data_IF_864734423655
#
_entry.id   IF_864734423655
#
_cell.length_a   1.000
_cell.length_b   1.000
_cell.length_c   1.000
_cell.angle_alpha   90.00
_cell.angle_beta   90.00
_cell.angle_gamma   90.00
#
_symmetry.space_group_name_H-M   'P 1'
#
loop_
_entity.id
_entity.type
_entity.pdbx_description
1 polymer ?
#
# COMPACT_ATOMS: atom_id res chain seq x y z
N UNK A 1 12.48 -35.76 16.69
CA UNK A 1 11.36 -35.63 16.16
C UNK A 1 11.71 -34.49 15.30
N UNK A 2 10.95 -35.10 13.62
CA UNK A 2 11.01 -34.30 12.98
C UNK A 2 9.64 -33.26 12.86
N UNK A 3 9.71 -32.31 12.79
CA UNK A 3 8.82 -31.04 12.54
C UNK A 3 8.10 -30.96 11.42
N UNK A 4 6.94 -31.54 11.16
CA UNK A 4 6.16 -31.45 10.04
C UNK A 4 5.01 -30.56 10.16
N UNK A 5 5.05 -29.54 9.00
CA UNK A 5 4.48 -28.54 9.15
C UNK A 5 2.87 -28.89 9.02
N UNK A 6 2.21 -27.90 9.66
CA UNK A 6 0.64 -27.76 9.88
C UNK A 6 0.50 -26.30 9.66
N UNK A 7 -0.38 -26.04 8.72
CA UNK A 7 -1.58 -24.52 8.65
C UNK A 7 -1.88 -24.05 9.88
N UNK A 8 -1.67 -23.01 10.92
CA UNK A 8 -2.29 -22.62 12.00
C UNK A 8 -2.84 -21.34 11.35
N UNK A 9 -2.61 -20.50 10.81
CA UNK A 9 -3.07 -19.10 10.43
C UNK A 9 -3.76 -18.89 9.13
N UNK A 10 -4.91 -18.46 9.41
CA UNK A 10 -5.79 -18.12 7.83
C UNK A 10 -6.27 -16.60 7.46
N UNK A 11 -6.51 -15.99 8.60
CA UNK A 11 -6.71 -14.62 8.34
C UNK A 11 -5.85 -13.54 8.37
N UNK A 12 -4.79 -13.82 7.69
CA UNK A 12 -3.68 -12.62 7.74
C UNK A 12 -3.67 -12.15 6.88
N UNK A 13 -4.67 -12.00 6.06
CA UNK A 13 -5.44 -10.99 4.82
C UNK A 13 -6.26 -10.06 5.69
N UNK A 14 -6.64 -9.95 6.93
CA UNK A 14 -8.05 -8.65 7.23
C UNK A 14 -7.01 -6.93 7.35
N UNK A 15 -5.74 -7.35 7.86
CA UNK A 15 -5.08 -6.61 8.43
C UNK A 15 -3.66 -6.45 7.59
N UNK A 16 -3.10 -4.96 7.54
CA UNK A 16 -1.76 -4.97 6.99
C UNK A 16 -0.76 -4.22 8.17
N UNK A 17 0.15 -4.29 8.52
CA UNK A 17 1.09 -3.12 9.60
C UNK A 17 2.03 -2.43 8.66
N UNK A 18 1.84 -1.39 8.73
CA UNK A 18 2.68 -0.17 8.25
C UNK A 18 3.49 0.60 9.01
N UNK A 19 4.54 1.34 8.52
CA UNK A 19 4.76 2.12 9.12
C UNK A 19 4.00 3.49 9.48
N UNK A 20 3.89 3.51 10.44
CA UNK A 20 3.14 4.98 10.86
C UNK A 20 4.06 6.32 10.17
N UNK A 21 2.93 7.07 9.42
CA UNK A 21 3.69 8.48 8.05
C UNK A 21 3.89 9.35 9.33
N UNK A 22 3.36 9.57 10.67
CA UNK A 22 3.61 10.53 11.88
C UNK A 22 4.60 10.24 12.82
N UNK A 23 4.84 9.32 13.20
CA UNK A 23 5.37 8.71 14.23
C UNK A 23 6.57 7.80 13.87
N UNK A 24 6.59 7.10 12.78
CA UNK A 24 7.25 6.15 12.61
C UNK A 24 7.12 4.69 13.26
N UNK A 25 6.34 4.56 14.20
CA UNK A 25 6.28 3.29 14.57
C UNK A 25 5.14 2.42 13.66
N UNK A 26 4.79 1.46 14.27
CA UNK A 26 3.85 0.42 14.06
C UNK A 26 2.09 0.88 13.98
N UNK A 27 1.75 1.44 12.58
CA UNK A 27 0.38 1.27 12.58
C UNK A 27 -0.60 -0.02 11.72
N UNK A 28 -1.65 0.38 11.78
CA UNK A 28 -2.53 -1.09 10.98
C UNK A 28 -3.48 -0.15 9.82
N UNK A 29 -3.19 -1.03 8.92
CA UNK A 29 -4.40 -0.78 8.22
C UNK A 29 -5.71 -1.86 8.29
N UNK A 30 -6.72 -1.35 7.99
CA UNK A 30 -7.82 -2.38 7.79
C UNK A 30 -8.65 -1.95 6.52
N UNK A 31 -9.38 -3.27 6.08
CA UNK A 31 -10.17 -3.23 4.95
C UNK A 31 -9.74 -2.48 3.37
N UNK A 32 -7.77 -3.06 3.64
CA UNK A 32 -7.37 -2.52 2.28
C UNK A 32 -7.55 -2.81 0.88
N UNK A 33 -8.53 -3.77 0.66
CA UNK A 33 -9.35 -4.10 -0.46
C UNK A 33 -10.08 -2.93 -1.38
N UNK A 34 -10.57 -2.04 -0.13
CA UNK A 34 -11.69 -0.82 -0.67
C UNK A 34 -11.40 -0.11 -0.12
N UNK A 35 -10.75 1.36 -0.67
CA UNK A 35 -10.31 2.94 -0.19
C UNK A 35 -11.11 3.50 0.53
N UNK A 36 -12.99 3.15 0.44
CA UNK A 36 -14.17 3.79 1.12
C UNK A 36 -14.36 2.59 2.65
N UNK A 37 -13.71 1.56 2.60
CA UNK A 37 -14.05 0.95 4.00
C UNK A 37 -12.57 1.05 4.70
N UNK A 38 -11.42 1.41 4.05
CA UNK A 38 -9.89 1.43 4.53
C UNK A 38 -9.86 2.47 5.44
N UNK A 39 -8.97 1.68 6.45
CA UNK A 39 -8.80 3.08 8.09
C UNK A 39 -7.61 2.59 8.42
N UNK A 40 -6.26 3.48 8.17
CA UNK A 40 -5.55 3.85 9.12
C UNK A 40 -5.30 4.02 10.15
N UNK A 41 -4.92 3.37 11.09
CA UNK A 41 -4.82 3.43 12.70
C UNK A 41 -3.20 3.38 13.17
N UNK A 42 -2.71 4.57 14.14
CA UNK A 42 -1.74 3.94 14.66
C UNK A 42 -2.04 4.12 16.25
N UNK A 43 -1.64 3.17 17.33
CA UNK A 43 -1.52 2.40 18.16
C UNK A 43 -0.30 3.79 19.34
N UNK A 44 0.52 4.59 18.44
CA UNK A 44 1.67 4.94 19.46
C UNK A 44 1.44 6.69 18.89
N UNK A 45 0.43 6.76 17.89
CA UNK A 45 -0.15 8.78 18.02
C UNK A 45 -1.97 8.50 18.07
N UNK A 46 -2.42 9.82 17.56
CA UNK A 46 -3.25 9.99 17.50
C UNK A 46 -3.75 10.17 16.00
N UNK A 47 -2.81 9.59 15.34
CA UNK A 47 -2.99 9.35 13.82
C UNK A 47 -4.30 8.40 13.21
N UNK A 48 -4.98 8.89 13.09
CA UNK A 48 -6.30 7.94 11.92
C UNK A 48 -6.83 8.76 11.45
N UNK A 49 -6.54 7.87 9.90
CA UNK A 49 -7.22 8.72 8.63
C UNK A 49 -7.93 7.18 8.04
N UNK A 50 -9.33 8.11 7.24
CA UNK A 50 -9.61 7.01 6.28
C UNK A 50 -9.53 6.95 4.85
N UNK A 51 -9.94 6.07 4.24
CA UNK A 51 -9.45 5.73 2.68
C UNK A 51 -10.39 7.08 2.03
N UNK A 52 -11.08 7.07 2.07
CA UNK A 52 -12.25 8.36 1.84
C UNK A 52 -11.87 9.89 2.06
N UNK A 53 -11.13 10.01 3.18
CA UNK A 53 -10.27 11.50 3.19
C UNK A 53 -8.93 11.51 1.57
N UNK A 54 -8.54 10.79 1.37
CA UNK A 54 -7.98 10.93 0.35
C UNK A 54 -8.36 11.01 -0.82
N UNK A 55 -9.79 10.76 -0.97
CA UNK A 55 -10.37 10.59 -2.27
C UNK A 55 -9.83 12.72 -3.18
N UNK A 56 -9.61 12.93 -4.31
CA UNK A 56 -9.25 14.04 -4.40
C UNK A 56 -9.53 14.13 -5.72
N UNK A 57 -9.93 14.88 -6.59
CA UNK A 57 -9.95 15.52 -7.51
C UNK A 57 -9.32 16.63 -8.83
N UNK A 58 -8.80 15.78 -9.92
CA UNK A 58 -8.35 16.46 -10.59
C UNK A 58 -8.77 17.23 -11.80
N UNK A 59 -9.23 18.42 -11.92
CA UNK A 59 -10.09 19.56 -12.97
C UNK A 59 -8.91 19.29 -14.43
N UNK A 60 -9.19 18.35 -15.70
CA UNK A 60 -8.19 18.65 -17.11
C UNK A 60 -9.38 20.09 -17.75
N UNK A 61 -8.49 21.08 -18.28
CA UNK A 61 -8.53 21.91 -18.78
C UNK A 61 -8.16 21.87 -20.24
N UNK A 62 -8.59 21.61 -21.09
CA UNK A 62 -8.63 21.77 -22.43
C UNK A 62 -9.51 21.65 -23.60
N UNK A 63 -9.09 23.18 -24.27
CA UNK A 63 -10.16 23.93 -24.88
C UNK A 63 -8.92 24.92 -25.58
N UNK A 64 -9.68 25.79 -27.59
CA UNK A 64 -9.96 26.62 -27.75
C UNK A 64 -9.66 27.78 -26.94
N UNK A 65 -9.15 29.32 -26.92
CA UNK A 65 -10.07 30.11 -26.19
C UNK A 65 -11.01 30.78 -27.10
N UNK A 66 -12.60 31.30 -27.10
CA UNK A 66 -13.07 31.53 -27.91
C UNK A 66 -12.83 33.03 -28.55
N UNK A 67 -11.77 33.53 -28.00
CA UNK A 67 -11.39 35.02 -28.62
C UNK A 67 -10.32 35.04 -29.70
N UNK A 68 -9.64 34.52 -29.31
CA UNK A 68 -8.08 34.21 -30.09
C UNK A 68 -7.72 32.87 -30.57
N UNK A 69 -8.73 31.85 -30.13
CA UNK A 69 -8.40 30.00 -30.45
C UNK A 69 -7.05 29.82 -30.00
N UNK A 70 -6.45 30.51 -29.36
CA UNK A 70 -5.05 30.09 -28.73
C UNK A 70 -5.64 28.78 -28.01
N UNK A 71 -4.57 27.33 -28.23
CA UNK A 71 -5.46 26.36 -27.43
C UNK A 71 -4.24 25.94 -25.98
N UNK A 72 -5.54 25.64 -25.20
CA UNK A 72 -5.14 26.32 -23.27
C UNK A 72 -5.67 25.16 -22.94
N UNK A 73 -4.55 24.38 -22.61
CA UNK A 73 -4.37 22.76 -21.60
C UNK A 73 -3.75 23.21 -20.31
N UNK A 74 -4.71 23.18 -19.13
CA UNK A 74 -4.37 23.47 -17.70
C UNK A 74 -4.68 22.00 -17.33
N UNK A 75 -4.09 21.62 -15.59
CA UNK A 75 -4.86 20.54 -14.91
C UNK A 75 -4.64 21.21 -13.44
N UNK A 76 -5.47 21.27 -12.77
CA UNK A 76 -5.63 21.82 -11.11
C UNK A 76 -5.83 20.37 -10.49
N UNK A 77 -5.32 19.79 -9.76
CA UNK A 77 -5.02 18.93 -9.03
C UNK A 77 -5.18 19.14 -7.69
N UNK A 78 -5.92 17.94 -6.58
CA UNK A 78 -5.67 18.35 -4.94
C UNK A 78 -6.85 19.21 -4.72
N UNK A 79 -8.25 19.10 -5.83
CA UNK A 79 -9.65 19.79 -5.83
C UNK A 79 -10.40 18.65 -4.31
N UNK A 80 -10.34 19.02 -3.55
CA UNK A 80 -11.29 18.11 -2.54
C UNK A 80 -12.57 17.81 -3.09
N UNK A 81 -13.59 18.88 -3.81
CA UNK A 81 -14.82 19.19 -4.13
C UNK A 81 -14.33 19.65 -6.00
N UNK A 82 -15.89 19.20 -6.55
CA UNK A 82 -15.72 19.46 -8.26
C UNK A 82 -16.61 20.47 -8.21
N UNK A 83 -15.58 22.02 -8.62
CA UNK A 83 -16.37 23.03 -8.96
C UNK A 83 -17.13 23.00 -10.16
N UNK A 84 -18.14 23.39 -9.91
CA UNK A 84 -19.48 23.63 -11.66
C UNK A 84 -18.56 24.14 -12.69
N UNK A 85 -18.09 25.43 -12.55
CA UNK A 85 -17.19 26.26 -13.02
C UNK A 85 -16.00 26.86 -12.44
N UNK A 86 -15.06 26.88 -13.45
CA UNK A 86 -13.33 27.28 -13.18
C UNK A 86 -13.21 28.28 -14.05
N UNK A 87 -12.60 29.28 -13.11
CA UNK A 87 -12.40 30.44 -14.46
C UNK A 87 -10.84 30.58 -14.63
N UNK A 88 -10.78 30.33 -16.39
CA UNK A 88 -9.51 30.32 -17.21
C UNK A 88 -9.41 31.67 -17.93
N UNK A 89 -7.78 32.09 -17.68
CA UNK A 89 -7.46 32.87 -18.20
C UNK A 89 -6.59 32.34 -19.69
N UNK A 90 -6.82 33.52 -20.65
CA UNK A 90 -5.71 33.01 -21.96
C UNK A 90 -4.42 33.37 -21.85
N UNK A 91 -3.66 32.84 -22.01
CA UNK A 91 -2.24 34.02 -21.58
C UNK A 91 -1.79 34.57 -22.91
N UNK A 92 -2.64 34.48 -24.29
CA UNK A 92 -1.96 34.91 -25.66
C UNK A 92 -2.89 36.36 -25.64
N UNK A 93 -4.34 36.43 -25.16
CA UNK A 93 -5.50 37.63 -25.21
C UNK A 93 -5.63 38.37 -23.79
N UNK A 94 -5.37 37.38 -22.71
CA UNK A 94 -5.95 37.80 -21.02
C UNK A 94 -7.18 37.67 -20.79
N UNK A 95 -8.23 37.37 -21.88
CA UNK A 95 -9.34 36.61 -21.87
C UNK A 95 -9.91 36.08 -20.58
N UNK A 96 -10.52 36.30 -19.50
CA UNK A 96 -10.92 35.92 -18.52
C UNK A 96 -12.47 35.01 -18.54
N UNK A 97 -12.85 33.85 -18.92
CA UNK A 97 -13.96 32.91 -19.13
C UNK A 97 -13.96 31.99 -17.85
N UNK A 98 -15.48 31.34 -17.47
CA UNK A 98 -15.76 30.25 -16.97
C UNK A 98 -16.00 28.93 -17.60
N UNK A 99 -15.31 28.06 -17.45
CA UNK A 99 -15.80 26.52 -18.27
C UNK A 99 -16.23 25.18 -17.12
N UNK A 100 -16.65 24.54 -17.41
CA UNK A 100 -16.90 23.31 -16.68
C UNK A 100 -15.82 22.38 -17.36
N UNK A 101 -14.99 21.90 -16.41
CA UNK A 101 -13.58 21.09 -16.83
C UNK A 101 -14.39 19.92 -17.05
N UNK A 102 -13.58 18.66 -17.14
CA UNK A 102 -13.57 17.58 -17.22
C UNK A 102 -13.06 17.24 -15.70
N UNK A 103 -13.31 16.31 -14.58
CA UNK A 103 -13.01 15.72 -13.90
C UNK A 103 -12.52 14.28 -13.43
N UNK A 104 -11.33 14.24 -13.14
CA UNK A 104 -10.73 12.85 -12.58
C UNK A 104 -10.85 12.60 -11.46
N UNK A 105 -10.75 11.92 -11.00
CA UNK A 105 -10.66 11.23 -9.32
C UNK A 105 -9.49 10.13 -9.15
N UNK A 106 -8.55 11.13 -8.17
CA UNK A 106 -7.54 9.96 -8.11
C UNK A 106 -7.49 9.77 -6.26
N UNK A 107 -6.28 9.21 -5.59
CA UNK A 107 -6.05 9.03 -4.02
C UNK A 107 -4.99 9.77 -3.68
N UNK A 108 -5.01 10.54 -3.21
CA UNK A 108 -4.04 11.45 -2.50
C UNK A 108 -3.03 10.51 -1.31
N UNK A 109 -2.13 9.62 -1.87
CA UNK A 109 -1.99 8.32 -1.11
C UNK A 109 -0.81 9.05 -1.13
N UNK A 110 0.43 8.41 0.11
CA UNK A 110 1.37 9.09 0.32
C UNK A 110 2.67 8.80 -0.79
N UNK A 111 3.67 9.33 -1.13
CA UNK A 111 4.35 8.84 -2.43
C UNK A 111 5.16 7.57 -1.96
N UNK A 112 5.04 6.51 -2.77
CA UNK A 112 5.67 5.47 -2.58
C UNK A 112 7.11 5.16 -3.02
N UNK A 113 8.20 4.68 -1.99
CA UNK A 113 9.60 4.95 -2.33
C UNK A 113 9.85 3.46 -3.40
N UNK A 114 10.82 3.63 -3.80
CA UNK A 114 11.05 2.48 -5.01
C UNK A 114 11.23 1.57 -4.48
N UNK A 115 11.62 0.34 -4.22
CA UNK A 115 11.99 -0.99 -4.31
C UNK A 115 11.82 -1.33 -2.49
N UNK A 116 10.32 -0.86 -2.06
CA UNK A 116 9.56 -1.21 -1.06
C UNK A 116 8.07 -1.85 -1.38
N UNK A 117 7.33 -2.40 -0.49
CA UNK A 117 6.14 -2.56 -0.25
C UNK A 117 5.21 -1.82 0.26
N UNK A 118 4.34 -1.21 0.26
CA UNK A 118 3.19 -0.14 0.07
C UNK A 118 1.82 -0.44 0.40
N UNK A 119 0.97 -0.38 1.29
CA UNK A 119 -0.71 -0.68 1.08
C UNK A 119 -0.91 0.10 0.17
N UNK A 120 -1.86 -0.59 -0.50
CA UNK A 120 -2.69 -0.04 -2.06
C UNK A 120 -3.50 1.89 -1.39
N UNK A 121 -4.22 1.88 -0.47
CA UNK A 121 -4.82 2.47 -0.12
C UNK A 121 -4.23 4.43 -0.05
N UNK A 122 -3.29 4.16 1.08
CA UNK A 122 -2.61 5.00 1.72
C UNK A 122 -0.85 4.83 1.14
N UNK A 123 -0.84 4.22 0.82
CA UNK A 123 0.72 4.29 0.24
C UNK A 123 1.43 4.36 1.26
N UNK A 124 1.51 4.12 2.50
CA UNK A 124 2.30 3.40 3.90
C UNK A 124 3.33 2.52 3.41
N UNK A 125 4.45 2.17 3.48
CA UNK A 125 5.30 1.09 3.38
C UNK A 125 5.00 -0.12 4.37
N UNK A 126 5.13 -1.15 4.25
CA UNK A 126 4.75 -2.53 5.36
C UNK A 126 5.72 -1.97 6.50
N UNK A 127 5.43 -2.33 7.64
CA UNK A 127 6.40 -2.23 8.89
C UNK A 127 7.31 -3.47 8.56
N UNK A 128 6.90 -5.08 8.22
CA UNK A 128 7.28 -6.11 8.05
C UNK A 128 8.52 -6.06 6.48
N UNK A 129 9.14 -5.72 6.34
CA UNK A 129 10.45 -5.71 5.06
C UNK A 129 11.89 -5.69 5.36
N UNK A 130 12.13 -6.18 4.63
CA UNK A 130 14.39 -5.92 5.03
C UNK A 130 14.68 -6.58 3.49
N UNK A 131 15.52 -5.87 3.08
CA UNK A 131 16.30 -6.75 2.03
C UNK A 131 16.90 -7.80 2.36
N UNK A 132 16.92 -9.02 1.39
CA UNK A 132 17.55 -10.19 1.73
C UNK A 132 18.36 -10.52 0.67
N UNK A 133 19.51 -9.97 0.07
CA UNK A 133 20.25 -10.24 -1.13
C UNK A 133 19.93 -10.00 -2.35
N UNK A 134 19.16 -8.34 -2.10
CA UNK A 134 18.84 -7.82 -3.67
C UNK A 134 17.14 -8.42 -3.66
N UNK A 135 16.43 -9.09 -3.06
CA UNK A 135 15.44 -9.42 -2.18
C UNK A 135 14.68 -9.24 -1.66
N UNK A 136 13.68 -8.02 -1.77
CA UNK A 136 12.91 -7.73 -1.04
C UNK A 136 11.91 -8.92 0.07
N UNK A 137 12.09 -9.18 1.26
CA UNK A 137 11.17 -10.12 2.14
C UNK A 137 10.62 -9.40 3.17
N UNK A 138 8.94 -9.75 3.07
CA UNK A 138 8.06 -9.31 3.94
C UNK A 138 6.99 -9.62 4.37
N UNK A 139 6.21 -9.31 5.31
CA UNK A 139 5.07 -9.91 5.93
C UNK A 139 3.71 -8.64 6.21
N UNK A 140 2.76 -8.92 6.09
CA UNK A 140 1.72 -8.51 6.33
C UNK A 140 1.31 -8.03 7.60
N UNK A 141 1.27 -9.22 8.42
CA UNK A 141 0.67 -8.98 10.02
C UNK A 141 1.72 -9.86 10.69
N UNK A 142 1.20 -9.86 12.12
CA UNK A 142 2.09 -10.67 12.86
C UNK A 142 1.45 -12.64 12.08
N UNK A 143 0.01 -12.05 12.22
CA UNK A 143 -0.16 -13.72 11.96
C UNK A 143 0.53 -14.26 10.63
N UNK A 144 0.83 -13.72 9.76
CA UNK A 144 1.48 -13.78 8.29
C UNK A 144 2.93 -14.47 8.86
N UNK A 145 3.69 -13.44 9.64
CA UNK A 145 5.13 -13.58 9.70
C UNK A 145 5.10 -15.31 10.68
N UNK A 146 4.36 -15.69 12.05
CA UNK A 146 3.98 -16.77 12.62
C UNK A 146 3.97 -17.82 11.74
N UNK A 147 2.85 -17.49 10.54
CA UNK A 147 2.73 -18.77 9.63
C UNK A 147 3.59 -19.21 8.63
N UNK A 148 5.27 -17.87 8.36
CA UNK A 148 6.03 -18.22 7.59
C UNK A 148 7.04 -18.99 8.85
N UNK A 149 6.72 -18.30 9.63
CA UNK A 149 7.93 -19.18 10.61
C UNK A 149 7.84 -20.33 10.71
N UNK A 150 6.18 -20.89 11.00
CA UNK A 150 5.77 -22.25 11.36
C UNK A 150 6.76 -22.94 10.42
N UNK A 151 6.18 -22.59 8.53
CA UNK A 151 6.63 -22.93 7.70
C UNK A 151 8.12 -23.35 7.26
N UNK A 152 8.68 -22.28 7.80
CA UNK A 152 10.32 -22.08 7.72
C UNK A 152 11.12 -22.95 8.55
N UNK A 153 10.42 -23.13 9.60
CA UNK A 153 11.29 -23.73 11.24
C UNK A 153 11.11 -25.77 10.84
N UNK A 154 10.20 -25.93 9.94
CA UNK A 154 9.13 -27.20 9.71
C UNK A 154 10.33 -28.01 8.53
N UNK A 155 10.64 -29.24 9.29
CA UNK A 155 11.75 -30.34 8.38
C UNK A 155 11.02 -31.08 7.29
N UNK A 156 9.94 -31.37 7.67
CA UNK A 156 8.90 -32.13 6.22
C UNK A 156 7.40 -30.77 5.78
N UNK A 157 7.98 -30.36 4.71
CA UNK A 157 7.02 -29.32 4.06
C UNK A 157 5.69 -30.03 3.04
N UNK A 158 4.75 -30.62 3.40
CA UNK A 158 3.85 -31.64 2.94
C UNK A 158 2.92 -31.04 1.74
N UNK A 159 2.85 -30.76 0.37
CA UNK A 159 2.12 -30.36 -0.49
C UNK A 159 0.97 -30.94 -0.29
N UNK A 160 -0.36 -29.88 -0.44
CA UNK A 160 -1.61 -30.28 -0.90
C UNK A 160 -2.03 -30.51 -2.08
N UNK A 161 -2.55 -31.39 -2.66
CA UNK A 161 -2.73 -31.44 -4.18
C UNK A 161 -3.92 -30.86 -4.48
N UNK A 162 -4.64 -30.33 -4.23
CA UNK A 162 -6.15 -29.57 -4.45
C UNK A 162 -6.07 -28.36 -3.72
N UNK A 163 -5.29 -27.70 -2.86
CA UNK A 163 -5.01 -26.21 -2.65
C UNK A 163 -4.01 -25.95 -2.41
N UNK A 164 -3.47 -25.02 -2.56
CA UNK A 164 -2.32 -23.92 -3.14
C UNK A 164 -2.41 -23.19 -1.98
N UNK A 165 -1.78 -23.37 -0.72
CA UNK A 165 -1.72 -22.94 0.98
C UNK A 165 -0.51 -21.63 0.20
N UNK A 166 -0.70 -20.50 0.93
CA UNK A 166 0.08 -19.35 1.08
C UNK A 166 1.67 -19.88 1.00
N UNK A 167 2.03 -20.47 1.90
CA UNK A 167 3.13 -20.74 2.15
C UNK A 167 3.81 -21.87 0.55
N UNK A 168 3.15 -22.17 -0.22
CA UNK A 168 3.48 -22.33 -1.51
C UNK A 168 3.86 -21.75 -2.42
N UNK A 169 2.62 -20.35 -2.29
CA UNK A 169 3.14 -19.23 -2.77
C UNK A 169 4.40 -18.22 -2.73
N UNK A 170 4.61 -18.59 -1.45
CA UNK A 170 6.22 -17.97 -1.15
C UNK A 170 7.29 -17.90 -2.27
N UNK A 171 8.50 -16.64 -2.22
CA UNK A 171 9.46 -17.24 -3.52
C UNK A 171 10.22 -17.90 -2.88
N UNK A 172 10.77 -18.66 -3.85
CA UNK A 172 12.07 -19.52 -3.82
C UNK A 172 12.68 -19.26 -3.18
N UNK A 173 13.46 -18.37 -2.72
CA UNK A 173 14.78 -17.94 -1.27
C UNK A 173 13.89 -17.79 -0.26
N UNK A 174 13.06 -17.85 0.03
CA UNK A 174 12.55 -17.91 1.51
C UNK A 174 12.09 -19.72 1.91
N UNK A 175 12.17 -19.99 0.49
CA UNK A 175 11.99 -21.93 0.53
C UNK A 175 13.13 -22.67 0.86
N UNK A 176 14.59 -21.92 0.25
CA UNK A 176 15.44 -22.68 0.19
C UNK A 176 16.22 -23.10 1.47
N UNK A 177 16.42 -24.36 1.66
CA UNK A 177 17.12 -24.98 3.01
C UNK A 177 18.61 -23.84 3.44
N UNK A 178 19.12 -23.47 2.32
CA UNK A 178 20.45 -22.87 2.16
C UNK A 178 20.46 -21.17 3.20
N UNK A 179 18.93 -20.48 3.11
CA UNK A 179 18.60 -19.26 3.47
C UNK A 179 17.84 -19.09 5.00
N UNK A 180 17.30 -20.77 5.41
CA UNK A 180 16.70 -21.09 6.35
C UNK A 180 16.68 -20.34 7.46
N UNK A 181 18.29 -20.27 8.17
CA UNK A 181 19.17 -20.01 9.12
C UNK A 181 18.64 -18.22 8.94
N UNK A 182 19.09 -17.64 7.93
CA UNK A 182 19.35 -16.68 7.78
C UNK A 182 17.43 -15.95 7.85
N UNK A 183 16.26 -16.33 7.48
CA UNK A 183 15.43 -15.83 7.43
C UNK A 183 14.28 -16.23 8.57
N UNK A 184 14.77 -17.46 9.29
CA UNK A 184 14.13 -17.10 10.41
C UNK A 184 14.82 -16.06 11.64
N UNK A 185 15.94 -16.01 11.31
CA UNK A 185 16.53 -14.41 12.47
C UNK A 185 15.61 -13.46 12.12
N UNK A 186 15.50 -13.46 10.50
CA UNK A 186 14.81 -12.01 10.81
C UNK A 186 13.04 -12.09 10.80
N UNK A 187 12.38 -12.87 10.60
CA UNK A 187 11.03 -13.65 11.55
C UNK A 187 11.26 -13.49 12.70
N UNK A 188 12.40 -13.45 13.72
CA UNK A 188 12.44 -13.59 15.75
C UNK A 188 12.60 -12.20 15.50
N UNK A 189 13.59 -11.41 15.02
CA UNK A 189 13.58 -9.79 14.87
C UNK A 189 12.13 -9.25 14.60
N UNK A 190 11.52 -9.61 13.48
CA UNK A 190 10.26 -8.94 13.44
C UNK A 190 9.18 -9.24 14.46
N UNK A 191 9.26 -10.24 14.60
CA UNK A 191 8.36 -11.47 16.28
C UNK A 191 9.17 -10.27 17.42
N UNK A 192 10.24 -10.13 17.63
CA UNK A 192 10.76 -9.03 19.04
C UNK A 192 10.34 -7.71 18.75
N UNK A 193 10.39 -6.94 17.48
CA UNK A 193 10.36 -5.65 17.56
C UNK A 193 8.77 -5.56 17.69
N UNK A 194 7.86 -5.85 17.05
CA UNK A 194 6.08 -5.64 17.30
C UNK A 194 5.82 -6.52 18.79
N UNK A 195 5.93 -6.17 19.90
CA UNK A 195 4.79 -6.89 20.91
C UNK A 195 3.93 -6.22 21.20
#
# INVERSE_FOLDING_TARGET
>A
MTKRYKQEYFNYHESILVVCPDCGEDAVVKNEHSYKQAILECRHCDLKKNGLDLVVYKAIIKLNCPICSHHIHNEQGNLKEKPKNVPVKCDECDSRFDIQPKFEKYLNSILREEGLIHDQVFGCPYYFQEDFKGKLFWARNREHLLEMENYVSSDLRTRLPYRMRMVEKLPTFIKEAKNRDAILKILQKWKNSYK
#
